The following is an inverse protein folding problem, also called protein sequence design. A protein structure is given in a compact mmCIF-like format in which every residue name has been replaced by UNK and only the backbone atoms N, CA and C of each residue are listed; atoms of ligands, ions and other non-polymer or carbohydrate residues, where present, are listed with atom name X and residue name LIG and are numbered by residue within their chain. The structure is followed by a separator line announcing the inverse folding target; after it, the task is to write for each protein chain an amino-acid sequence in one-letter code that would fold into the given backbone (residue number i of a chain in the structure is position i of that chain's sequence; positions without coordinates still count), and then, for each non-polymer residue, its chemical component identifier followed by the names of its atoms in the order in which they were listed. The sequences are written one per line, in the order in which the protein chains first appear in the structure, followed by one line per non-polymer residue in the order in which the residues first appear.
data_IF_902447727306
#
_entry.id   IF_902447727306
#
_cell.length_a   1.000
_cell.length_b   1.000
_cell.length_c   1.000
_cell.angle_alpha   90.00
_cell.angle_beta   90.00
_cell.angle_gamma   90.00
#
_symmetry.space_group_name_H-M   'P 1'
#
loop_
_entity.id
_entity.type
_entity.pdbx_description
1 polymer ?
#
# COMPACT_ATOMS: atom_id res chain seq x y z
N UNK A 1 -5.70 -8.55 14.43
CA UNK A 1 -5.94 -8.22 13.40
C UNK A 1 -5.75 -8.45 12.12
N UNK A 2 -6.74 -8.49 10.39
CA UNK A 2 -6.35 -9.02 9.75
C UNK A 2 -5.08 -7.89 8.83
N UNK A 3 -4.47 -8.33 8.29
CA UNK A 3 -3.48 -8.03 7.29
C UNK A 3 -4.11 -7.08 6.26
N UNK A 4 -4.67 -7.10 5.93
CA UNK A 4 -5.23 -6.64 4.56
C UNK A 4 -6.11 -5.30 4.76
N UNK A 5 -6.39 -5.06 6.26
CA UNK A 5 -6.67 -4.00 6.67
C UNK A 5 -5.64 -3.36 7.17
N UNK A 6 -4.62 -3.52 7.64
CA UNK A 6 -3.85 -3.02 8.46
C UNK A 6 -2.29 -2.61 7.66
N UNK A 7 -2.53 -3.18 6.06
CA UNK A 7 -1.22 -2.90 5.27
C UNK A 7 -0.96 -1.78 4.70
N UNK A 8 -1.96 -0.90 4.96
CA UNK A 8 -2.05 0.78 4.57
C UNK A 8 -0.95 1.73 5.98
N UNK A 9 -1.45 1.36 6.85
CA UNK A 9 -0.61 1.41 8.20
C UNK A 9 0.73 1.08 7.87
N UNK A 10 0.67 0.18 8.52
CA UNK A 10 2.48 -0.67 7.74
C UNK A 10 3.09 0.02 6.50
N UNK A 11 2.35 0.20 5.32
CA UNK A 11 3.07 0.74 4.27
C UNK A 11 3.16 2.74 4.91
N UNK A 12 2.29 3.07 5.26
CA UNK A 12 2.34 4.41 5.61
C UNK A 12 3.84 4.82 6.53
N UNK A 13 3.78 3.81 7.97
CA UNK A 13 5.05 4.29 8.77
C UNK A 13 6.66 3.95 7.81
N UNK A 14 6.12 3.01 6.83
CA UNK A 14 7.76 2.59 6.03
C UNK A 14 8.01 3.26 5.15
N UNK A 15 7.00 4.38 4.72
CA UNK A 15 7.72 5.70 4.01
C UNK A 15 7.46 6.95 4.50
N UNK A 16 6.74 7.32 5.30
CA UNK A 16 6.65 8.62 5.94
C UNK A 16 7.66 8.82 6.67
N UNK A 17 8.73 9.65 6.59
CA UNK A 17 10.19 10.16 6.95
C UNK A 17 9.85 10.30 8.63
N UNK A 18 10.63 9.35 9.47
CA UNK A 18 10.49 10.16 10.77
C UNK A 18 9.28 9.11 11.40
N UNK A 19 8.50 8.28 11.08
CA UNK A 19 7.33 7.33 11.55
C UNK A 19 8.22 6.13 12.22
N UNK A 20 7.43 5.97 13.37
CA UNK A 20 7.78 4.28 14.01
C UNK A 20 6.58 4.03 14.62
N UNK A 21 5.84 2.72 14.04
CA UNK A 21 4.96 2.31 15.13
C UNK A 21 4.33 0.95 15.59
N UNK A 22 3.77 0.86 16.74
CA UNK A 22 3.53 -1.11 16.48
C UNK A 22 2.19 -1.21 16.45
N UNK A 23 2.08 -2.13 15.17
CA UNK A 23 0.60 -2.61 15.47
C UNK A 23 0.69 -3.70 15.96
N UNK A 24 -0.71 -4.24 17.03
CA UNK A 24 -0.19 -5.17 18.04
C UNK A 24 -1.42 -6.20 17.20
N UNK A 25 -0.93 -7.80 17.98
CA UNK A 25 -1.58 -8.40 17.42
C UNK A 25 -2.10 -8.78 16.34
N UNK A 26 -1.47 -8.95 15.15
CA UNK A 26 -1.98 -9.03 13.91
C UNK A 26 -1.70 -10.47 13.43
N UNK A 27 -2.09 -11.12 12.97
CA UNK A 27 -2.14 -12.34 12.06
C UNK A 27 -1.22 -12.37 10.91
N UNK A 28 -0.06 -13.39 11.22
CA UNK A 28 1.30 -13.56 10.16
C UNK A 28 1.38 -14.25 9.58
N UNK A 29 -0.15 -15.17 9.38
CA UNK A 29 -0.05 -16.03 8.11
C UNK A 29 0.83 -16.42 7.11
N UNK A 30 1.84 -17.04 6.88
CA UNK A 30 2.29 -16.94 5.15
C UNK A 30 1.85 -16.87 4.29
N UNK A 31 0.40 -17.14 4.34
CA UNK A 31 -0.11 -16.98 3.06
C UNK A 31 -0.48 -15.67 2.73
N UNK A 32 -0.51 -14.64 3.96
CA UNK A 32 -1.38 -13.43 3.60
C UNK A 32 -0.81 -12.46 4.17
N UNK A 33 0.79 -12.57 4.38
CA UNK A 33 1.75 -11.33 4.54
C UNK A 33 2.34 -11.36 3.17
N UNK A 34 2.16 -11.71 2.57
CA UNK A 34 2.74 -10.84 0.80
C UNK A 34 3.16 -9.96 0.76
N UNK A 35 2.78 -8.72 1.25
CA UNK A 35 2.66 -7.51 1.25
C UNK A 35 4.49 -7.29 1.89
N UNK A 36 3.74 -7.59 3.16
CA UNK A 36 5.37 -7.95 4.18
C UNK A 36 6.43 -8.31 3.76
N UNK A 37 6.80 -8.86 2.73
CA UNK A 37 7.01 -10.22 2.35
C UNK A 37 8.27 -9.23 1.03
N UNK A 38 7.21 -8.65 0.41
CA UNK A 38 7.42 -7.33 -0.88
C UNK A 38 8.68 -6.20 -0.05
N UNK A 39 8.03 -5.50 1.02
CA UNK A 39 8.15 -4.39 1.79
C UNK A 39 9.60 -4.78 2.59
N UNK A 40 10.09 -5.86 3.11
CA UNK A 40 11.25 -6.53 3.42
C UNK A 40 12.36 -6.77 2.15
N UNK A 41 11.32 -6.98 0.94
CA UNK A 41 12.13 -7.42 -0.09
C UNK A 41 13.15 -6.10 -0.74
N UNK A 42 12.46 -4.87 -0.53
CA UNK A 42 11.82 -3.78 -0.60
C UNK A 42 13.29 -3.06 0.00
N UNK A 43 13.57 -3.47 1.18
CA UNK A 43 14.38 -3.08 2.05
C UNK A 43 13.55 -2.29 3.49
N UNK A 44 12.52 -2.52 4.05
CA UNK A 44 11.45 -2.12 4.57
C UNK A 44 12.35 -2.84 6.15
N UNK A 45 12.06 -1.65 6.77
CA UNK A 45 12.19 -1.81 8.60
C UNK A 45 11.23 -2.43 9.22
N UNK A 46 10.60 -4.04 9.01
CA UNK A 46 9.69 -4.24 10.08
C UNK A 46 9.88 -5.58 10.73
N UNK A 47 10.11 -5.23 12.01
CA UNK A 47 10.38 -6.11 13.18
C UNK A 47 9.27 -7.20 13.56
N UNK A 48 9.40 -8.18 13.87
CA UNK A 48 7.91 -9.28 14.38
C UNK A 48 8.33 -9.21 15.92
N UNK A 49 7.54 -9.32 17.07
CA UNK A 49 7.83 -9.29 18.11
C UNK A 49 6.64 -9.96 18.83
N UNK A 50 7.10 -10.35 20.18
CA UNK A 50 5.54 -11.49 20.66
C UNK A 50 4.69 -12.34 19.49
N UNK A 51 5.55 -12.89 19.30
CA UNK A 51 5.23 -13.95 17.96
C UNK A 51 4.41 -15.11 19.17
N UNK A 52 2.78 -15.29 19.05
CA UNK A 52 2.39 -16.34 19.63
C UNK A 52 1.52 -17.25 18.82
N UNK A 53 0.93 -18.28 18.76
CA UNK A 53 -0.08 -19.40 18.39
C UNK A 53 -1.29 -19.24 18.64
N UNK A 54 -2.42 -18.50 18.61
CA UNK A 54 -3.73 -18.29 19.11
C UNK A 54 -4.69 -19.13 18.21
N UNK A 55 -5.86 -20.36 18.61
CA UNK A 55 -6.99 -21.01 17.87
C UNK A 55 -6.19 -21.44 16.48
N UNK A 56 -5.01 -21.99 16.47
CA UNK A 56 -4.46 -22.16 15.26
C UNK A 56 -4.14 -21.39 14.19
N UNK A 57 -3.60 -20.02 14.59
CA UNK A 57 -3.68 -18.88 13.78
C UNK A 57 -2.64 -18.35 14.25
N UNK A 58 -1.42 -18.09 13.63
CA UNK A 58 0.12 -17.14 13.60
C UNK A 58 -0.43 -15.75 14.24
N UNK A 59 -0.20 -14.98 15.30
CA UNK A 59 -0.54 -13.82 15.62
C UNK A 59 1.29 -12.99 16.09
N UNK A 60 1.24 -11.87 15.83
CA UNK A 60 2.48 -10.88 16.63
C UNK A 60 1.90 -9.85 16.73
N UNK A 61 3.27 -8.78 17.50
CA UNK A 61 3.25 -7.26 16.80
C UNK A 61 4.41 -6.67 16.18
N UNK A 62 3.65 -6.59 15.28
CA UNK A 62 4.68 -5.48 14.06
C UNK A 62 5.60 -4.37 14.46
N UNK A 63 6.52 -4.45 14.56
CA UNK A 63 7.30 -2.84 14.68
C UNK A 63 7.74 -2.35 13.32
N UNK A 64 7.35 -1.15 12.63
CA UNK A 64 7.77 -0.65 11.57
C UNK A 64 8.24 0.51 11.93
N UNK A 65 9.25 1.28 11.19
CA UNK A 65 9.74 2.22 11.09
C UNK A 65 10.29 2.62 9.48
N UNK A 66 9.98 3.91 9.26
CA UNK A 66 10.89 4.49 8.40
C UNK A 66 12.06 3.90 7.55
N UNK A 67 12.08 3.96 6.58
CA UNK A 67 13.52 3.60 5.63
C UNK A 67 13.41 3.61 4.31
N UNK A 68 14.38 3.82 3.61
CA UNK A 68 15.02 3.71 2.27
C UNK A 68 14.65 2.64 1.87
N UNK A 69 13.47 2.72 1.14
CA UNK A 69 13.17 1.73 0.31
C UNK A 69 13.65 1.61 -1.27
N UNK A 70 14.11 0.01 -1.75
CA UNK A 70 14.73 0.20 -3.03
C UNK A 70 13.67 -0.30 -4.33
N UNK A 71 13.72 -0.35 -5.24
CA UNK A 71 12.55 -0.80 -6.25
C UNK A 71 13.12 -2.41 -6.04
N UNK A 72 12.23 -2.98 -6.82
CA UNK A 72 12.00 -4.44 -6.71
C UNK A 72 10.96 -5.19 -7.85
N UNK A 73 10.99 -6.68 -8.34
CA UNK A 73 10.41 -6.95 -9.05
C UNK A 73 9.45 -8.20 -8.81
N UNK A 74 8.02 -8.03 -8.75
CA UNK A 74 7.25 -8.94 -8.59
C UNK A 74 6.31 -9.23 -9.54
N UNK A 75 6.67 -10.60 -9.87
CA UNK A 75 6.52 -11.79 -10.89
C UNK A 75 4.79 -12.15 -10.41
N UNK A 76 4.53 -13.35 -11.59
CA UNK A 76 3.47 -13.96 -11.54
C UNK A 76 3.20 -14.57 -10.22
N UNK A 77 4.14 -15.15 -9.62
CA UNK A 77 4.15 -15.82 -8.80
C UNK A 77 3.92 -15.44 -7.48
N UNK A 78 4.45 -14.41 -6.89
CA UNK A 78 4.15 -13.33 -5.93
C UNK A 78 2.27 -13.08 -5.70
N UNK A 79 2.09 -12.61 -7.14
CA UNK A 79 0.70 -11.71 -7.13
C UNK A 79 -0.49 -12.61 -6.51
N UNK A 80 -0.51 -13.94 -6.25
CA UNK A 80 -2.17 -14.41 -5.53
C UNK A 80 -1.96 -14.00 -3.90
N UNK A 81 -0.52 -13.84 -3.50
CA UNK A 81 -0.23 -13.48 -2.04
C UNK A 81 -0.51 -12.20 -1.97
N UNK A 82 -0.76 -10.89 -2.29
CA UNK A 82 -0.71 -9.60 -2.51
C UNK A 82 -1.57 -9.04 -3.42
N UNK A 83 -2.61 -9.91 -4.16
CA UNK A 83 -3.31 -8.89 -5.14
C UNK A 83 -3.80 -7.78 -4.88
N UNK A 84 -4.67 -7.73 -3.90
CA UNK A 84 -5.60 -6.57 -3.43
C UNK A 84 -4.81 -5.65 -2.89
N UNK A 85 -3.66 -5.67 -3.01
CA UNK A 85 -2.45 -4.79 -1.99
C UNK A 85 -1.55 -3.98 -3.19
N UNK A 86 -1.87 -4.61 -4.48
CA UNK A 86 -0.74 -4.06 -5.37
C UNK A 86 -1.41 -2.54 -5.84
N UNK A 87 -2.51 -1.92 -5.96
CA UNK A 87 -2.42 -0.70 -5.85
C UNK A 87 -1.44 0.42 -4.73
N UNK A 88 -1.50 -0.69 -3.42
CA UNK A 88 -0.70 -0.04 -2.51
C UNK A 88 0.90 0.04 -2.66
N UNK A 89 1.12 -1.14 -3.33
CA UNK A 89 3.16 -1.45 -4.00
C UNK A 89 2.82 -0.65 -4.60
N UNK A 90 2.15 0.09 -6.03
CA UNK A 90 2.40 1.48 -6.44
C UNK A 90 2.89 2.84 -6.05
N UNK A 91 1.94 2.91 -4.89
CA UNK A 91 2.32 3.99 -4.05
C UNK A 91 4.08 3.93 -3.53
N UNK A 92 4.00 2.74 -2.68
CA UNK A 92 5.54 2.18 -2.32
C UNK A 92 6.44 2.38 -3.25
N UNK A 93 6.34 2.07 -4.31
CA UNK A 93 7.20 2.05 -5.45
C UNK A 93 7.54 3.81 -5.73
N UNK A 94 6.55 4.63 -5.64
CA UNK A 94 6.42 6.21 -6.14
C UNK A 94 7.96 6.63 -5.26
N UNK A 95 7.64 5.74 -4.09
CA UNK A 95 9.03 6.27 -2.72
C UNK A 95 9.92 5.64 -2.83
N UNK A 96 10.56 4.18 -3.48
CA UNK A 96 11.50 3.90 -3.70
C UNK A 96 12.28 3.96 -4.65
N UNK A 97 13.76 4.10 -4.67
CA UNK A 97 14.69 4.51 -5.20
C UNK A 97 15.28 3.25 -6.22
N UNK A 98 15.36 3.62 -7.57
CA UNK A 98 15.01 2.85 -8.77
C UNK A 98 13.69 2.09 -9.28
N UNK A 99 13.74 0.84 -10.01
CA UNK A 99 12.40 0.74 -10.77
C UNK A 99 11.53 -0.44 -9.90
N UNK A 100 10.39 -0.12 -9.81
CA UNK A 100 9.43 -1.13 -9.34
C UNK A 100 8.73 -2.05 -11.05
N UNK A 101 8.90 -3.18 -10.70
CA UNK A 101 8.20 -3.85 -12.05
C UNK A 101 7.38 -4.71 -11.11
N UNK A 102 5.76 -4.83 -11.65
CA UNK A 102 4.76 -5.63 -11.75
C UNK A 102 4.32 -6.66 -12.68
N UNK A 103 4.12 -7.72 -12.72
CA UNK A 103 3.87 -8.74 -13.89
C UNK A 103 2.85 -9.52 -13.67
N UNK A 104 2.19 -10.13 -14.80
CA UNK A 104 1.20 -11.65 -13.89
C UNK A 104 -0.18 -11.05 -12.93
N UNK A 105 -0.34 -9.95 -12.99
CA UNK A 105 -1.42 -9.18 -12.44
C UNK A 105 -2.89 -8.86 -12.95
N UNK A 106 -3.23 -9.41 -14.59
CA UNK A 106 -4.05 -9.20 -15.55
C UNK A 106 -5.73 -9.48 -14.41
N UNK A 107 -5.79 -9.90 -13.48
CA UNK A 107 -6.80 -10.02 -12.54
C UNK A 107 -7.72 -8.61 -12.07
N UNK A 108 -6.58 -7.62 -11.92
CA UNK A 108 -6.61 -6.49 -11.57
C UNK A 108 -7.58 -5.93 -12.25
N UNK A 109 -7.56 -5.66 -13.25
CA UNK A 109 -8.51 -5.27 -14.40
C UNK A 109 -10.00 -5.48 -14.24
N UNK A 110 -10.28 -6.58 -13.91
CA UNK A 110 -11.41 -7.33 -13.74
C UNK A 110 -12.27 -7.38 -12.31
N UNK A 111 -11.15 -6.69 -11.30
CA UNK A 111 -12.26 -6.15 -9.80
C UNK A 111 -13.31 -5.34 -10.05
N UNK A 112 -13.33 -4.42 -8.66
CA UNK A 112 -14.42 -3.67 -8.80
C UNK A 112 -14.12 -2.42 -9.66
N UNK A 113 -13.02 -2.24 -10.03
CA UNK A 113 -12.62 -1.28 -11.01
C UNK A 113 -11.36 -1.70 -11.68
N UNK A 114 -11.10 -1.63 -13.33
CA UNK A 114 -9.76 -1.81 -13.29
C UNK A 114 -8.55 -1.05 -12.37
N UNK A 115 -8.15 -1.80 -11.69
CA UNK A 115 -7.40 -1.11 -10.21
C UNK A 115 -5.70 -1.04 -11.09
N UNK A 116 -5.50 -1.24 -12.25
CA UNK A 116 -4.15 -1.59 -12.68
C UNK A 116 -4.28 0.05 -13.40
N UNK A 117 -5.51 0.70 -14.22
CA UNK A 117 -5.46 1.46 -15.02
C UNK A 117 -6.14 2.66 -14.02
N UNK A 118 -6.52 2.38 -13.13
CA UNK A 118 -7.27 3.20 -12.23
C UNK A 118 -6.18 3.72 -11.18
N UNK A 119 -4.93 2.90 -10.53
CA UNK A 119 -4.18 3.37 -9.48
C UNK A 119 -3.11 4.20 -10.45
N UNK A 120 -2.95 3.80 -12.09
CA UNK A 120 -2.07 4.41 -12.65
C UNK A 120 -2.42 5.80 -13.71
N UNK A 121 -3.06 6.22 -13.25
CA UNK A 121 -3.58 7.25 -13.91
C UNK A 121 -3.78 8.27 -12.41
N UNK A 122 -4.83 7.65 -11.29
CA UNK A 122 -4.11 8.70 -10.34
C UNK A 122 -2.75 9.31 -10.26
N UNK A 123 -2.06 8.20 -9.77
CA UNK A 123 -0.60 8.52 -9.30
C UNK A 123 -0.02 9.39 -10.57
N UNK A 124 -0.25 9.02 -11.75
CA UNK A 124 0.02 10.38 -12.50
C UNK A 124 -0.44 11.59 -12.52
N UNK A 125 -1.90 11.56 -11.90
CA UNK A 125 -1.84 12.94 -11.65
C UNK A 125 -1.45 14.13 -10.81
N UNK A 126 -0.62 12.89 -9.84
CA UNK A 126 0.21 13.34 -8.19
C UNK A 126 1.64 13.21 -8.78
N UNK A 127 1.71 13.20 -10.37
CA UNK A 127 3.25 13.10 -11.22
C UNK A 127 3.66 12.37 -10.79
N UNK A 128 3.64 11.18 -10.27
CA UNK A 128 4.49 10.29 -10.20
C UNK A 128 4.96 9.56 -11.77
N UNK A 129 6.79 9.37 -11.85
CA UNK A 129 6.43 8.11 -13.21
C UNK A 129 6.21 6.80 -12.83
N UNK A 130 4.88 6.41 -13.37
CA UNK A 130 4.62 5.02 -13.32
C UNK A 130 3.87 4.65 -15.11
N UNK A 131 3.89 4.14 -15.87
CA UNK A 131 3.59 3.38 -16.68
C UNK A 131 2.56 2.43 -16.85
N UNK A 132 1.38 1.92 -17.18
CA UNK A 132 0.56 0.97 -17.27
C UNK A 132 1.19 0.08 -18.12
N UNK A 133 0.80 -1.20 -18.14
CA UNK A 133 1.06 -3.13 -18.79
C UNK A 133 0.03 -3.50 -18.71
N UNK A 134 -0.30 -4.73 -19.50
CA UNK A 134 -1.33 -5.36 -19.65
C UNK A 134 -1.58 -5.80 -18.41
N UNK A 135 -0.69 -6.57 -17.97
CA UNK A 135 -0.52 -7.39 -16.73
C UNK A 135 -0.06 -6.65 -15.72
N UNK A 136 0.57 -5.44 -15.50
CA UNK A 136 0.65 -4.73 -14.28
C UNK A 136 0.95 -3.35 -14.32
N UNK A 137 2.30 -2.99 -14.32
CA UNK A 137 3.00 -1.57 -14.30
C UNK A 137 4.16 -1.52 -13.69
N UNK A 138 4.82 -0.73 -13.88
CA UNK A 138 6.35 -0.16 -13.67
C UNK A 138 6.19 1.69 -12.74
N UNK A 139 6.63 1.57 -12.00
CA UNK A 139 7.45 3.00 -11.37
C UNK A 139 8.59 3.11 -11.38
N UNK A 140 9.12 3.92 -11.90
CA UNK A 140 10.40 4.58 -11.23
C UNK A 140 10.32 5.29 -10.13
N UNK A 141 10.94 5.08 -9.37
CA UNK A 141 11.66 5.96 -7.93
C UNK A 141 12.85 6.32 -7.62
N UNK A 142 13.18 7.14 -6.81
CA UNK A 142 12.00 8.06 -6.08
C UNK A 142 11.18 9.15 -6.61
N UNK A 143 10.03 9.41 -6.36
CA UNK A 143 9.00 11.10 -6.89
C UNK A 143 8.68 11.47 -5.72
N UNK A 144 8.94 13.17 -6.33
CA UNK A 144 7.92 13.54 -5.05
C UNK A 144 6.40 14.43 -5.78
N UNK A 145 5.64 13.56 -5.31
CA UNK A 145 4.34 13.72 -5.20
C UNK A 145 3.86 14.87 -5.18
N UNK A 146 2.70 15.28 -5.98
CA UNK A 146 2.15 16.28 -5.71
C UNK A 146 0.45 16.38 -5.66
N UNK A 147 -0.14 17.54 -4.46
CA UNK A 147 -1.36 16.99 -4.88
C UNK A 147 -2.28 17.51 -5.52
N UNK A 148 -3.76 16.83 -6.45
CA UNK A 148 -4.30 16.33 -6.68
C UNK A 148 -5.56 16.06 -6.76
N UNK A 149 -6.57 16.32 -7.96
CA UNK A 149 -7.96 16.02 -7.47
C UNK A 149 -8.43 14.40 -7.96
N UNK A 150 -8.28 13.69 -7.10
CA UNK A 150 -8.46 12.49 -7.34
C UNK A 150 -9.64 11.35 -7.26
N UNK A 151 -9.90 10.03 -8.15
CA UNK A 151 -11.38 9.68 -8.29
C UNK A 151 -10.60 8.44 -7.87
N UNK A 152 -11.81 8.06 -6.23
CA UNK A 152 -11.53 6.64 -6.07
C UNK A 152 -11.98 5.25 -7.00
N UNK A 153 -13.15 5.66 -8.23
CA UNK A 153 -13.91 5.06 -8.80
C UNK A 153 -14.91 3.45 -8.09
N UNK A 154 -15.21 4.34 -6.98
CA UNK A 154 -16.00 3.40 -5.88
C UNK A 154 -15.22 1.86 -5.43
N UNK A 155 -13.54 2.16 -5.66
CA UNK A 155 -13.01 1.29 -5.17
C UNK A 155 -12.41 1.53 -4.25
N UNK A 156 -13.00 0.96 -2.89
CA UNK A 156 -12.04 1.06 -1.59
C UNK A 156 -10.56 0.80 -1.36
N UNK A 157 -10.07 -0.04 -2.04
CA UNK A 157 -8.53 -0.43 -1.98
C UNK A 157 -7.87 1.02 -2.70
N UNK A 158 -8.39 1.50 -3.68
CA UNK A 158 -7.84 2.77 -4.79
C UNK A 158 -8.42 3.56 -3.93
N UNK A 159 -9.03 4.11 -3.15
CA UNK A 159 -9.43 4.97 -2.29
C UNK A 159 -8.87 5.18 -1.05
N UNK A 160 -8.07 4.23 -0.34
CA UNK A 160 -7.43 3.85 0.92
C UNK A 160 -5.88 4.25 0.24
N UNK A 161 -5.49 3.40 -0.48
CA UNK A 161 -4.01 3.88 -1.46
C UNK A 161 -4.06 5.13 -1.73
N UNK A 162 -4.90 5.68 -2.34
CA UNK A 162 -4.61 7.43 -2.58
C UNK A 162 -4.72 8.40 -1.24
N UNK A 163 -4.81 7.73 0.00
CA UNK A 163 -5.40 8.14 1.15
C UNK A 163 -3.97 8.03 1.03
N UNK A 164 -3.08 7.11 1.73
CA UNK A 164 -2.01 7.17 1.91
C UNK A 164 -0.57 7.63 0.75
N UNK A 165 -1.21 7.84 -0.54
CA UNK A 165 -0.25 8.48 -1.22
C UNK A 165 -0.66 10.31 -1.14
N UNK A 166 -1.38 10.71 -0.77
CA UNK A 166 -2.25 11.84 -0.45
C UNK A 166 -0.87 12.52 0.77
N UNK A 167 -0.69 11.05 1.88
CA UNK A 167 0.25 12.41 3.10
C UNK A 167 2.02 11.71 2.62
N UNK A 168 2.10 11.89 1.71
CA UNK A 168 2.98 11.80 0.48
C UNK A 168 3.53 12.92 -0.08
N UNK A 169 2.31 13.69 -0.70
CA UNK A 169 1.96 14.67 -1.45
C UNK A 169 1.99 15.91 -0.96
N UNK A 170 3.08 16.70 -1.60
CA UNK A 170 2.52 18.80 -1.27
C UNK A 170 1.85 18.91 -1.87
N UNK A 171 1.02 19.50 -0.82
CA UNK A 171 0.07 20.01 -1.03
C UNK A 171 -1.34 19.71 -1.23
N UNK A 172 -2.49 20.12 -1.27
CA UNK A 172 -3.64 19.47 -1.10
C UNK A 172 -4.46 18.49 -2.25
N UNK A 173 -4.21 17.16 -1.60
CA UNK A 173 -5.18 15.91 -2.24
C UNK A 173 -6.39 16.18 -2.19
N UNK A 174 -7.38 15.44 -3.36
CA UNK A 174 -8.76 15.42 -2.93
C UNK A 174 -9.16 14.18 -3.43
N UNK A 175 -9.79 13.32 -2.71
CA UNK A 175 -10.00 11.76 -3.38
C UNK A 175 -11.64 11.86 -3.35
N UNK A 176 -12.41 12.14 -4.47
CA UNK A 176 -13.65 11.97 -4.74
C UNK A 176 -14.58 10.68 -4.53
N UNK A 177 -15.56 10.62 -4.20
CA UNK A 177 -16.39 9.30 -3.60
C UNK A 177 -15.30 8.47 -2.83
N UNK A 178 -15.01 8.41 -1.90
CA UNK A 178 -13.87 8.18 -0.64
C UNK A 178 -14.96 7.38 0.75
N UNK A 179 -16.03 7.80 0.01
CA UNK A 179 -17.41 7.13 1.16
C UNK A 179 -17.15 5.62 0.95
N UNK A 180 -16.42 4.93 -0.44
CA UNK A 180 -16.87 3.32 -0.77
C UNK A 180 -15.66 2.67 0.59
N UNK A 181 -14.61 3.79 1.34
CA UNK A 181 -13.89 3.13 2.11
C UNK A 181 -14.59 2.02 3.48
N UNK A 182 -15.68 2.96 3.84
CA UNK A 182 -16.01 2.36 4.93
C UNK A 182 -17.16 1.34 4.85
N UNK A 183 -17.28 0.70 3.69
CA UNK A 183 -17.41 -0.19 3.22
C UNK A 183 -16.98 -1.86 3.89
N UNK A 184 -15.24 -1.27 3.91
CA UNK A 184 -14.87 -2.37 4.33
C UNK A 184 -14.00 -1.95 4.72
N UNK A 185 -13.72 -0.56 5.50
CA UNK A 185 -13.07 -0.53 6.66
C UNK A 185 -13.51 0.91 7.40
N UNK A 186 -14.69 0.80 8.19
CA UNK A 186 -15.38 1.63 9.15
C UNK A 186 -14.49 2.56 10.22
N UNK A 187 -14.03 3.81 10.02
CA UNK A 187 -13.20 4.90 10.85
C UNK A 187 -11.59 4.85 10.45
N UNK A 188 -11.44 4.47 8.88
CA UNK A 188 -9.97 4.23 8.52
C UNK A 188 -9.89 5.57 8.53
N UNK A 189 -10.18 6.72 8.13
CA UNK A 189 -10.16 8.25 8.33
C UNK A 189 -9.29 8.58 9.65
N UNK A 190 -10.13 8.40 10.72
CA UNK A 190 -9.56 8.78 12.34
C UNK A 190 -8.25 7.48 12.72
N UNK A 191 -8.58 6.34 11.77
CA UNK A 191 -7.00 5.44 11.79
C UNK A 191 -5.96 6.46 11.86
N UNK A 192 -6.10 6.24 10.68
CA UNK A 192 -4.97 7.24 9.49
C UNK A 192 -4.58 8.64 10.37
N UNK A 193 -5.69 9.85 10.51
CA UNK A 193 -5.24 10.59 11.11
C UNK A 193 -4.44 11.01 12.76
N UNK A 194 -4.73 9.78 13.54
CA UNK A 194 -4.07 9.30 14.69
C UNK A 194 -2.77 9.40 14.22
N UNK A 195 -2.52 8.77 13.21
CA UNK A 195 -1.23 8.28 12.93
C UNK A 195 -0.18 9.37 12.61
N UNK A 196 -0.55 11.13 11.69
CA UNK A 196 0.29 12.05 11.75
C UNK A 196 -0.06 12.44 12.48
N UNK A 197 -1.17 12.88 13.70
CA UNK A 197 -0.93 13.78 14.79
C UNK A 197 0.24 12.84 16.13
N UNK A 198 0.78 12.16 15.84
CA UNK A 198 2.24 12.02 16.67
C UNK A 198 3.55 11.94 16.13
#
# INVERSE_FOLDING_TARGET
GDISSVAYFIVAASVLKGSQITIKQIGVNPTRTGIIGILNKMGAKIDTLNYQIKSNEPQADLMIEYSKLKGTEIEKENVPFLIDELPLIAVVATQAQGKTIVSGAKELRVKETDRIKAIVNELKKMRADIKEREDGFAVNGPTRLQGAVCESYNDHRIAMSLAVAALLAEGKTVIRNSECIDISFPGFEKTLQNLINY
#
